data_IF_092786733384
#
_entry.id   IF_092786733384
#
_cell.length_a   1.000
_cell.length_b   1.000
_cell.length_c   1.000
_cell.angle_alpha   90.00
_cell.angle_beta   90.00
_cell.angle_gamma   90.00
#
_symmetry.space_group_name_H-M   'P 1'
#
loop_
_entity.id
_entity.type
_entity.pdbx_description
1 polymer ?
#
# COMPACT_ATOMS: atom_id res chain seq x y z
N UNK A 1 7.35 29.80 -11.67
CA UNK A 1 6.75 28.34 -12.27
C UNK A 1 7.27 27.08 -11.43
N UNK A 2 6.05 27.44 -10.25
CA UNK A 2 6.49 25.94 -9.33
C UNK A 2 7.12 24.61 -9.92
N UNK A 3 7.34 24.08 -9.15
CA UNK A 3 7.45 22.65 -9.78
C UNK A 3 6.63 21.67 -9.17
N UNK A 4 5.47 21.02 -10.27
CA UNK A 4 4.60 20.13 -9.93
C UNK A 4 5.47 19.01 -9.80
N UNK A 5 4.54 18.34 -8.97
CA UNK A 5 5.65 17.10 -8.53
C UNK A 5 5.38 16.00 -9.81
N UNK A 6 6.42 16.25 -10.52
CA UNK A 6 6.97 14.73 -11.68
C UNK A 6 6.70 13.39 -10.88
N UNK A 7 4.88 12.76 -10.66
CA UNK A 7 4.70 11.92 -10.56
C UNK A 7 6.27 10.59 -11.72
N UNK A 8 6.71 10.09 -10.60
CA UNK A 8 7.74 9.01 -10.81
C UNK A 8 7.13 8.11 -11.84
N UNK A 9 6.72 7.60 -13.01
CA UNK A 9 6.34 6.54 -14.37
C UNK A 9 7.03 5.42 -13.38
N UNK A 10 5.91 4.62 -12.21
CA UNK A 10 6.69 3.16 -12.32
C UNK A 10 5.36 2.75 -11.31
N UNK A 11 4.22 3.28 -12.04
CA UNK A 11 3.17 2.00 -11.72
C UNK A 11 2.41 0.64 -11.62
N UNK A 12 3.84 0.38 -12.71
CA UNK A 12 3.34 -0.97 -13.12
C UNK A 12 4.43 -1.55 -13.85
N UNK A 13 4.78 -3.04 -12.85
CA UNK A 13 5.60 -3.75 -13.12
C UNK A 13 5.70 -4.04 -14.26
N UNK A 14 6.89 -3.94 -14.85
CA UNK A 14 7.60 -3.96 -16.51
C UNK A 14 6.07 -3.28 -17.39
N UNK A 15 6.84 -2.51 -18.02
CA UNK A 15 7.03 -1.74 -19.13
C UNK A 15 8.88 -1.37 -19.20
N UNK A 16 9.09 -1.94 -20.22
CA UNK A 16 10.24 -1.92 -21.01
C UNK A 16 11.77 -2.56 -20.32
N UNK A 17 11.77 -2.65 -18.94
CA UNK A 17 12.98 -3.26 -18.59
C UNK A 17 12.78 -5.05 -19.05
N UNK A 18 13.48 -5.00 -20.39
CA UNK A 18 14.53 -6.17 -20.82
C UNK A 18 15.37 -6.54 -19.85
N UNK A 19 14.68 -7.51 -18.91
CA UNK A 19 15.34 -7.91 -17.94
C UNK A 19 17.17 -8.75 -18.66
N UNK A 20 18.28 -7.99 -18.98
CA UNK A 20 19.64 -8.41 -19.60
C UNK A 20 19.77 -9.50 -18.98
N UNK A 21 19.30 -10.55 -18.41
CA UNK A 21 20.08 -11.98 -17.71
C UNK A 21 21.11 -12.45 -18.22
N UNK A 22 22.04 -11.40 -17.98
CA UNK A 22 23.74 -12.12 -18.32
C UNK A 22 23.56 -13.45 -17.65
N UNK A 23 23.75 -14.40 -17.55
CA UNK A 23 24.11 -15.66 -16.54
C UNK A 23 25.78 -15.58 -16.73
N UNK A 24 25.93 -15.91 -15.29
CA UNK A 24 27.80 -15.54 -15.09
C UNK A 24 28.17 -16.77 -14.35
N UNK A 25 29.31 -17.37 -14.60
CA UNK A 25 29.95 -18.38 -14.20
C UNK A 25 29.85 -17.83 -12.49
N UNK A 26 29.73 -18.71 -11.08
CA UNK A 26 29.88 -18.56 -9.74
C UNK A 26 31.11 -18.71 -9.62
N UNK A 27 31.91 -17.41 -9.31
CA UNK A 27 33.05 -17.32 -8.54
C UNK A 27 32.68 -17.70 -6.78
N UNK A 28 32.30 -18.34 -6.19
CA UNK A 28 31.93 -18.42 -5.12
C UNK A 28 32.73 -17.59 -3.97
N UNK A 29 34.26 -17.31 -4.13
CA UNK A 29 34.87 -16.50 -3.55
C UNK A 29 34.55 -15.62 -3.67
N UNK A 30 33.69 -14.19 -4.31
CA UNK A 30 33.40 -13.28 -4.82
C UNK A 30 31.69 -13.56 -4.30
N UNK A 31 30.89 -14.37 -4.07
CA UNK A 31 29.56 -14.82 -3.21
C UNK A 31 29.81 -14.78 -1.82
N UNK A 32 28.37 -14.29 -1.74
CA UNK A 32 27.98 -14.45 0.16
C UNK A 32 28.33 -15.98 0.68
N UNK A 33 28.61 -16.59 1.45
CA UNK A 33 28.63 -17.85 2.92
C UNK A 33 27.32 -18.55 2.10
N UNK A 34 26.16 -17.75 2.04
CA UNK A 34 25.14 -18.34 2.34
C UNK A 34 24.42 -18.89 1.17
N UNK A 35 25.36 -18.96 -0.41
CA UNK A 35 24.91 -18.94 -1.31
C UNK A 35 24.97 -20.76 -1.41
N UNK A 36 24.33 -21.48 -1.34
CA UNK A 36 24.10 -23.24 -1.77
C UNK A 36 25.74 -23.35 -2.64
N UNK A 37 26.41 -24.31 -1.40
CA UNK A 37 28.09 -24.86 -2.24
C UNK A 37 27.78 -25.73 -3.80
N UNK A 38 26.33 -26.24 -4.20
CA UNK A 38 25.95 -26.94 -5.43
C UNK A 38 25.70 -25.91 -6.48
N UNK A 39 25.37 -24.45 -6.62
CA UNK A 39 24.93 -23.78 -7.35
C UNK A 39 25.99 -23.16 -8.18
N UNK A 40 25.85 -23.70 -9.67
CA UNK A 40 26.65 -23.50 -10.74
C UNK A 40 26.26 -22.26 -11.71
N UNK A 41 25.18 -21.84 -11.20
CA UNK A 41 25.29 -20.43 -12.35
C UNK A 41 23.66 -19.64 -11.34
N UNK A 42 24.44 -18.37 -10.84
CA UNK A 42 23.38 -16.82 -10.12
C UNK A 42 23.07 -16.46 -11.60
N UNK A 43 21.58 -15.97 -11.46
CA UNK A 43 20.79 -15.45 -12.48
C UNK A 43 20.88 -14.11 -11.37
N UNK A 44 20.90 -13.12 -11.77
CA UNK A 44 21.16 -11.65 -10.98
C UNK A 44 19.76 -10.65 -12.09
N UNK A 45 19.11 -10.31 -11.12
CA UNK A 45 18.06 -9.53 -12.08
C UNK A 45 18.30 -8.26 -12.27
N UNK A 46 19.09 -7.74 -11.51
CA UNK A 46 20.25 -6.42 -12.27
C UNK A 46 21.62 -6.19 -11.66
N UNK A 47 22.26 -5.05 -12.14
CA UNK A 47 23.56 -5.07 -11.56
C UNK A 47 23.60 -5.05 -9.88
N UNK A 48 22.72 -3.75 -9.74
CA UNK A 48 22.13 -3.25 -8.38
C UNK A 48 22.43 -5.22 -7.28
N UNK A 49 21.16 -6.18 -8.15
CA UNK A 49 21.14 -7.37 -7.19
C UNK A 49 22.59 -8.30 -7.14
N UNK A 50 23.13 -8.38 -8.30
CA UNK A 50 24.74 -8.86 -8.13
C UNK A 50 25.56 -7.66 -7.32
N UNK A 51 25.92 -6.75 -7.27
CA UNK A 51 26.80 -6.10 -5.97
C UNK A 51 26.63 -6.08 -4.78
N UNK A 52 25.36 -6.18 -4.28
CA UNK A 52 24.54 -6.53 -3.24
C UNK A 52 24.88 -8.03 -2.66
N UNK A 53 25.14 -8.99 -3.65
CA UNK A 53 24.97 -10.63 -3.51
C UNK A 53 26.55 -10.60 -3.32
N UNK A 54 27.61 -9.88 -4.24
CA UNK A 54 29.18 -9.97 -4.04
C UNK A 54 29.58 -9.13 -3.00
N UNK A 55 28.91 -8.15 -2.75
CA UNK A 55 29.47 -7.04 -1.36
C UNK A 55 29.91 -7.87 -0.07
N UNK A 56 30.79 -8.08 0.58
CA UNK A 56 31.30 -8.51 2.06
C UNK A 56 30.59 -7.73 3.10
N UNK A 57 30.27 -6.64 2.73
CA UNK A 57 29.20 -5.90 3.82
C UNK A 57 28.32 -6.79 4.11
N UNK A 58 28.51 -6.59 5.71
CA UNK A 58 27.28 -7.59 6.48
C UNK A 58 26.22 -7.00 6.38
N UNK A 59 25.10 -7.77 5.65
CA UNK A 59 23.74 -7.39 5.71
C UNK A 59 22.85 -6.78 6.90
N UNK A 60 22.81 -5.02 7.51
CA UNK A 60 22.06 -4.68 8.39
C UNK A 60 21.05 -5.53 8.93
N UNK A 61 21.53 -6.53 9.96
CA UNK A 61 20.20 -7.31 10.27
C UNK A 61 18.94 -6.73 10.53
N UNK A 62 17.88 -7.18 9.47
CA UNK A 62 16.77 -6.31 9.57
C UNK A 62 16.38 -6.37 11.12
N UNK A 63 16.32 -5.24 11.34
CA UNK A 63 15.91 -5.05 12.74
C UNK A 63 14.57 -5.62 13.42
N UNK A 64 13.98 -5.84 14.26
CA UNK A 64 12.85 -6.39 14.93
C UNK A 64 11.81 -5.57 13.78
N UNK A 65 10.39 -6.31 13.87
CA UNK A 65 9.33 -5.95 13.22
C UNK A 65 9.04 -4.91 14.01
N UNK A 66 8.10 -3.73 14.17
CA UNK A 66 7.66 -2.49 15.10
C UNK A 66 6.16 -2.82 14.42
N UNK A 67 5.32 -2.86 15.24
CA UNK A 67 3.99 -2.13 14.84
C UNK A 67 4.23 -0.83 14.88
N UNK A 68 2.84 -0.15 14.31
CA UNK A 68 2.56 1.48 14.45
C UNK A 68 1.62 1.62 15.64
N UNK A 69 2.10 2.55 16.69
CA UNK A 69 0.69 2.88 17.23
C UNK A 69 -0.58 3.52 16.76
N UNK A 70 -1.63 3.64 17.23
CA UNK A 70 -3.06 4.37 17.01
C UNK A 70 -2.99 5.52 16.03
N UNK A 71 -1.78 6.44 16.91
CA UNK A 71 -2.10 7.83 16.76
C UNK A 71 -0.53 7.88 15.50
N UNK A 72 0.34 7.23 14.76
CA UNK A 72 1.06 6.91 14.36
C UNK A 72 0.67 6.49 12.93
N UNK A 73 -0.44 5.35 12.58
CA UNK A 73 -1.53 5.05 12.00
C UNK A 73 -2.14 6.23 11.19
N UNK A 74 -3.00 6.69 12.09
CA UNK A 74 -4.10 7.77 12.11
C UNK A 74 -2.75 9.31 10.72
N UNK A 75 -1.81 9.35 11.61
CA UNK A 75 -1.10 10.32 11.47
C UNK A 75 -0.22 10.06 9.78
N UNK A 76 -0.16 8.72 9.74
CA UNK A 76 0.46 8.05 8.50
C UNK A 76 -0.88 8.34 7.01
N UNK A 77 -1.99 8.15 7.79
CA UNK A 77 -3.39 8.24 6.94
C UNK A 77 -3.49 9.75 6.28
N UNK A 78 -3.38 10.31 7.19
CA UNK A 78 -3.12 11.59 6.67
C UNK A 78 -2.17 12.18 5.94
N UNK A 79 -1.35 11.98 6.61
CA UNK A 79 0.03 12.72 5.35
C UNK A 79 -0.25 12.16 4.31
N UNK A 80 -0.48 10.85 3.87
CA UNK A 80 -0.68 10.20 2.38
C UNK A 80 -1.91 10.87 1.60
N UNK A 81 -2.73 11.08 2.64
CA UNK A 81 -4.21 11.67 1.94
C UNK A 81 -3.72 13.41 1.20
N UNK A 82 -2.84 14.02 2.41
CA UNK A 82 -2.38 15.36 2.38
C UNK A 82 -0.97 15.51 1.29
N UNK A 83 -0.81 14.41 0.98
CA UNK A 83 0.34 14.06 -0.33
C UNK A 83 -0.10 13.90 -1.75
N UNK A 84 -1.11 13.61 -1.73
CA UNK A 84 -2.47 13.26 -3.10
C UNK A 84 -1.83 11.59 -3.06
N UNK A 85 -1.71 10.97 -1.97
CA UNK A 85 -2.15 9.23 -2.10
C UNK A 85 -3.02 9.00 -1.33
N UNK A 86 -4.61 9.47 -1.77
CA UNK A 86 -5.45 8.70 -1.08
C UNK A 86 -5.81 7.47 -1.07
N UNK A 87 -5.52 6.86 -2.36
CA UNK A 87 -5.80 5.67 -2.96
C UNK A 87 -4.63 4.55 -2.00
N UNK A 88 -3.34 4.93 -1.90
CA UNK A 88 -2.42 4.38 -0.62
C UNK A 88 -2.60 4.32 0.61
N UNK A 89 -3.63 5.41 1.11
CA UNK A 89 -4.40 5.70 2.59
C UNK A 89 -5.27 4.65 2.81
N UNK A 90 -6.01 4.15 1.87
CA UNK A 90 -7.46 3.64 1.50
C UNK A 90 -6.42 2.24 1.52
N UNK A 91 -5.29 1.99 0.41
CA UNK A 91 -4.79 0.59 0.21
C UNK A 91 -4.23 0.10 1.83
N UNK A 92 -3.84 0.93 2.56
CA UNK A 92 -3.11 0.51 3.63
C UNK A 92 -4.37 0.56 4.73
N UNK A 93 -5.03 0.76 4.94
CA UNK A 93 -6.43 0.25 5.84
C UNK A 93 -6.51 -0.96 5.72
N UNK A 94 -7.48 -1.11 4.42
CA UNK A 94 -7.56 -1.82 3.47
C UNK A 94 -6.55 -3.58 3.92
N UNK A 95 -5.43 -3.06 3.78
CA UNK A 95 -4.17 -4.32 4.07
C UNK A 95 -4.04 -4.34 5.45
N UNK A 96 -4.33 -3.63 6.34
CA UNK A 96 -4.26 -3.98 8.17
C UNK A 96 -5.39 -4.67 8.08
N UNK A 97 -6.79 -4.69 8.28
CA UNK A 97 -7.80 -5.04 8.47
C UNK A 97 -7.75 -6.65 7.72
N UNK A 98 -7.20 -6.59 6.30
CA UNK A 98 -7.34 -8.38 6.05
C UNK A 98 -6.06 -8.65 6.69
N UNK A 99 -5.23 -8.20 6.70
CA UNK A 99 -3.46 -8.72 7.42
C UNK A 99 -3.11 -9.42 6.24
N UNK A 100 -3.18 -8.93 4.78
CA UNK A 100 -2.61 -9.55 4.03
C UNK A 100 -1.40 -8.52 3.22
N UNK A 101 -0.52 -9.21 2.25
CA UNK A 101 0.45 -8.39 1.85
C UNK A 101 -0.06 -7.56 1.20
N UNK A 102 0.75 -6.75 0.54
CA UNK A 102 0.33 -5.25 0.01
C UNK A 102 -0.02 -6.11 -1.62
N UNK A 103 0.71 -7.09 -2.12
CA UNK A 103 0.49 -8.41 -3.44
C UNK A 103 -0.45 -8.27 -3.49
N UNK A 104 -1.57 -8.81 -2.20
CA UNK A 104 -2.60 -9.17 -2.38
C UNK A 104 -3.78 -8.23 -2.61
N UNK A 105 -3.84 -7.11 -1.19
CA UNK A 105 -4.41 -6.13 -1.11
C UNK A 105 -4.86 -5.04 -2.39
N UNK A 106 -3.44 -4.76 -3.00
CA UNK A 106 -3.71 -4.21 -4.16
C UNK A 106 -4.82 -4.63 -5.38
N UNK A 107 -5.04 -5.86 -5.56
CA UNK A 107 -5.30 -6.66 -6.50
C UNK A 107 -7.37 -6.42 -6.02
N UNK A 108 -7.47 -6.00 -5.01
CA UNK A 108 -8.65 -5.82 -3.97
C UNK A 108 -10.27 -5.56 -5.68
N UNK A 109 -10.83 -6.06 -5.53
CA UNK A 109 -12.21 -5.62 -6.38
C UNK A 109 -13.06 -5.56 -5.33
N UNK A 110 -14.09 -4.50 -6.27
CA UNK A 110 -15.20 -4.03 -6.19
C UNK A 110 -16.14 -5.54 -5.11
N UNK A 111 -16.31 -6.53 -6.31
CA UNK A 111 -16.92 -7.85 -6.05
C UNK A 111 -16.36 -8.49 -4.94
N UNK A 112 -15.15 -8.12 -3.91
CA UNK A 112 -15.03 -9.00 -3.38
C UNK A 112 -15.15 -8.36 -1.68
N UNK A 113 -16.12 -7.11 -2.14
CA UNK A 113 -16.54 -6.80 -0.77
C UNK A 113 -18.24 -7.10 -0.50
N UNK A 114 -18.83 -7.77 0.49
CA UNK A 114 -20.08 -8.28 0.57
C UNK A 114 -20.67 -7.24 2.07
N UNK A 115 -21.76 -7.04 2.15
CA UNK A 115 -22.70 -6.51 3.23
C UNK A 115 -21.66 -4.84 3.30
N UNK A 116 -21.05 -4.30 2.47
CA UNK A 116 -20.55 -2.74 3.06
C UNK A 116 -21.96 -1.66 3.18
N UNK A 117 -22.69 -1.80 2.41
CA UNK A 117 -23.78 -1.40 2.58
C UNK A 117 -24.32 -0.77 3.73
N UNK A 118 -24.25 0.33 3.91
CA UNK A 118 -25.02 1.15 5.32
C UNK A 118 -25.82 0.45 5.99
N UNK A 119 -25.82 -0.21 7.44
CA UNK A 119 -28.02 -0.25 7.61
C UNK A 119 -27.70 -1.88 6.75
N UNK A 120 -26.77 -2.16 6.56
CA UNK A 120 -26.96 -4.04 5.75
C UNK A 120 -27.41 -4.75 7.12
N UNK A 121 -28.41 -5.44 7.08
CA UNK A 121 -28.15 -6.95 8.03
C UNK A 121 -27.11 -7.70 7.48
N UNK A 122 -26.23 -7.80 6.63
CA UNK A 122 -25.57 -8.97 6.54
C UNK A 122 -24.00 -8.11 7.15
N UNK A 123 -23.65 -8.85 7.99
CA UNK A 123 -21.75 -8.66 8.35
C UNK A 123 -20.86 -7.91 7.16
N UNK A 124 -20.58 -7.22 7.46
CA UNK A 124 -19.54 -6.53 6.32
C UNK A 124 -18.09 -7.96 6.13
N UNK A 125 -18.19 -8.15 5.08
CA UNK A 125 -16.90 -8.63 4.79
C UNK A 125 -16.05 -8.72 3.76
N UNK A 126 -15.06 -9.22 3.64
CA UNK A 126 -13.71 -9.38 2.26
C UNK A 126 -13.75 -10.71 1.81
N UNK A 127 -14.12 -10.83 0.73
CA UNK A 127 -13.91 -12.51 -0.05
C UNK A 127 -12.72 -12.46 -0.94
N UNK A 128 -11.71 -13.23 -0.28
CA UNK A 128 -10.57 -12.86 -0.93
C UNK A 128 -10.43 -14.36 -1.64
N UNK A 129 -10.04 -14.62 -2.80
CA UNK A 129 -9.70 -14.97 -3.68
C UNK A 129 -8.73 -15.86 -3.71
N UNK A 130 -7.58 -16.95 -4.03
CA UNK A 130 -6.65 -17.66 -4.03
C UNK A 130 -5.83 -16.71 -5.49
N UNK A 131 -4.98 -16.11 -4.90
CA UNK A 131 -4.04 -15.15 -5.72
C UNK A 131 -2.79 -15.32 -5.87
N UNK A 132 -2.11 -15.36 -6.73
CA UNK A 132 -0.56 -15.30 -7.06
C UNK A 132 0.31 -16.52 -6.20
N UNK A 133 -0.95 -17.71 -6.25
CA UNK A 133 -0.55 -18.99 -5.41
C UNK A 133 0.02 -18.86 -3.94
N UNK A 134 0.01 -18.06 -3.46
CA UNK A 134 0.25 -17.79 -2.36
C UNK A 134 -0.38 -17.43 -1.16
N UNK A 135 -1.33 -16.61 -1.84
CA UNK A 135 -2.59 -15.60 -0.85
C UNK A 135 -3.57 -17.35 -0.72
N UNK A 136 -3.98 -17.71 0.33
CA UNK A 136 -5.22 -18.53 0.55
C UNK A 136 -6.42 -17.82 0.19
N UNK A 137 -7.22 -18.41 -0.22
CA UNK A 137 -9.11 -17.84 -0.51
C UNK A 137 -9.41 -18.17 1.07
N UNK A 138 -9.61 -17.08 1.27
CA UNK A 138 -10.77 -17.00 2.82
C UNK A 138 -11.79 -15.54 2.69
N UNK A 139 -12.72 -15.73 3.47
CA UNK A 139 -14.06 -14.31 4.22
C UNK A 139 -13.06 -13.85 5.18
N UNK A 140 -13.01 -12.62 5.35
CA UNK A 140 -12.61 -11.77 6.89
C UNK A 140 -13.76 -10.76 6.73
N UNK A 141 -14.65 -10.73 7.85
CA UNK A 141 -14.96 -10.00 8.32
C UNK A 141 -14.50 -8.63 8.43
N UNK A 142 -14.77 -7.49 7.91
CA UNK A 142 -14.80 -5.93 8.10
C UNK A 142 -15.47 -5.29 9.42
N UNK A 143 -14.71 -4.65 10.19
CA UNK A 143 -14.92 -3.80 10.85
C UNK A 143 -16.39 -2.75 10.34
N UNK A 144 -17.57 -3.18 11.13
CA UNK A 144 -18.75 -2.02 10.63
C UNK A 144 -18.37 -0.44 10.51
N UNK A 145 -18.05 0.14 10.99
CA UNK A 145 -17.67 1.58 10.97
C UNK A 145 -16.79 1.42 9.29
N UNK A 146 -15.01 0.40 9.32
CA UNK A 146 -14.91 0.56 8.25
C UNK A 146 -15.22 0.38 6.95
N UNK A 147 -16.43 -0.68 6.79
CA UNK A 147 -16.88 -0.86 5.88
C UNK A 147 -18.24 0.10 5.57
N UNK A 148 -18.61 0.63 6.74
CA UNK A 148 -19.68 2.15 6.18
C UNK A 148 -18.37 3.58 5.55
N UNK A 149 -17.56 3.54 6.19
CA UNK A 149 -16.23 4.90 6.04
C UNK A 149 -15.87 4.23 4.10
N UNK A 150 -15.65 3.01 4.02
CA UNK A 150 -15.18 2.56 2.45
C UNK A 150 -16.45 2.45 1.69
N UNK A 151 -17.75 2.16 2.12
CA UNK A 151 -18.51 2.70 1.35
C UNK A 151 -19.06 4.01 1.01
N UNK A 152 -18.62 5.11 2.07
CA UNK A 152 -19.08 6.54 1.76
C UNK A 152 -17.98 7.06 0.68
N UNK A 153 -16.64 6.94 0.91
CA UNK A 153 -15.74 6.98 -0.23
C UNK A 153 -15.97 6.25 -1.59
N UNK A 154 -15.90 5.40 -1.66
CA UNK A 154 -16.67 4.42 -2.79
C UNK A 154 -17.87 5.28 -3.68
N UNK A 155 -18.75 5.35 -3.07
CA UNK A 155 -20.23 5.77 -3.64
C UNK A 155 -20.35 7.26 -2.83
N UNK A 156 -19.68 7.98 -2.37
CA UNK A 156 -20.23 9.11 -2.02
C UNK A 156 -20.07 10.90 -1.78
N UNK A 157 -18.57 10.39 -1.02
CA UNK A 157 -17.61 11.34 -1.18
C UNK A 157 -16.42 10.98 -1.14
N UNK A 158 -15.79 11.03 -2.14
CA UNK A 158 -14.15 10.60 -2.61
C UNK A 158 -13.46 11.09 -1.76
N UNK A 159 -12.00 10.07 -1.76
CA UNK A 159 -10.99 10.52 -0.26
C UNK A 159 -10.47 11.28 -1.44
N UNK A 160 -10.01 13.01 -1.06
CA UNK A 160 -9.25 13.31 -1.86
C UNK A 160 -8.29 14.40 -0.54
N UNK A 161 -6.93 14.80 -1.71
CA UNK A 161 -6.23 16.00 -0.91
C UNK A 161 -6.89 17.53 -0.73
N UNK A 162 -7.51 17.37 -1.60
CA UNK A 162 -8.29 18.80 -2.08
C UNK A 162 -9.32 18.53 -2.85
N UNK A 163 -10.17 19.12 -3.10
CA UNK A 163 -11.66 19.37 -3.90
C UNK A 163 -11.35 19.60 -5.29
N UNK A 164 -10.27 20.65 -5.51
CA UNK A 164 -9.65 20.66 -7.27
C UNK A 164 -8.98 19.90 -7.85
N UNK A 165 -7.97 19.36 -7.21
CA UNK A 165 -7.50 17.63 -7.43
C UNK A 165 -7.17 16.47 -7.89
N UNK A 166 -8.12 16.55 -8.88
CA UNK A 166 -8.94 15.22 -9.32
C UNK A 166 -7.78 14.11 -9.19
N UNK A 167 -6.77 14.11 -9.78
CA UNK A 167 -5.65 13.23 -9.74
C UNK A 167 -5.41 12.79 -8.02
N UNK A 168 -5.72 13.55 -7.03
CA UNK A 168 -4.98 13.37 -5.64
C UNK A 168 -6.74 12.21 -5.14
N UNK A 169 -7.62 11.87 -5.30
CA UNK A 169 -8.62 11.05 -5.04
C UNK A 169 -8.50 9.72 -4.85
N UNK A 170 -9.22 9.02 -4.42
CA UNK A 170 -9.65 7.72 -4.41
C UNK A 170 -11.04 7.24 -4.12
N UNK A 171 -12.26 7.29 -5.03
CA UNK A 171 -12.10 6.58 -6.17
C UNK A 171 -11.17 7.36 -6.93
N UNK A 172 -10.90 7.48 -8.38
CA UNK A 172 -9.96 8.21 -9.02
C UNK A 172 -10.97 8.40 -9.90
N UNK A 173 -10.90 9.97 -10.46
CA UNK A 173 -11.76 10.40 -11.64
C UNK A 173 -12.24 9.23 -12.86
N UNK A 174 -13.55 9.23 -13.27
CA UNK A 174 -14.55 8.21 -13.91
C UNK A 174 -13.79 6.87 -13.38
N UNK A 175 -13.20 6.77 -12.29
CA UNK A 175 -13.35 5.04 -11.57
C UNK A 175 -14.54 4.77 -11.43
N UNK A 176 -15.25 3.72 -12.39
CA UNK A 176 -16.24 2.56 -12.01
C UNK A 176 -16.07 1.79 -10.75
N UNK A 177 -16.07 1.88 -9.57
CA UNK A 177 -15.73 0.91 -8.62
C UNK A 177 -17.37 -0.08 -8.09
N UNK A 178 -17.58 -0.92 -9.33
CA UNK A 178 -18.70 -1.97 -9.27
C UNK A 178 -18.13 -3.34 -10.18
N UNK A 179 -19.02 -4.08 -9.48
CA UNK A 179 -18.71 -5.89 -9.93
C UNK A 179 -17.24 -6.23 -10.04
N UNK A 180 -16.32 -6.20 -10.92
CA UNK A 180 -14.96 -7.20 -10.93
C UNK A 180 -13.93 -5.64 -11.16
N UNK A 181 -14.42 -4.85 -11.30
CA UNK A 181 -13.47 -3.42 -11.04
C UNK A 181 -12.57 -3.62 -9.96
N UNK A 182 -11.44 -3.10 -10.45
CA UNK A 182 -10.16 -2.94 -9.13
C UNK A 182 -10.77 -2.06 -8.48
N UNK A 183 -10.29 -1.62 -7.29
CA UNK A 183 -10.36 -0.65 -6.15
C UNK A 183 -9.41 0.33 -6.32
N UNK A 184 -8.10 -0.52 -6.69
CA UNK A 184 -7.14 0.36 -6.93
C UNK A 184 -6.28 -0.11 -8.31
N UNK A 185 -6.50 1.15 -9.18
CA UNK A 185 -5.87 0.26 -11.24
C UNK A 185 -4.59 1.38 -10.70
N UNK A 186 -3.82 0.42 -11.68
CA UNK A 186 -2.32 1.19 -11.85
C UNK A 186 -2.30 2.34 -13.25
N UNK A 187 -1.38 2.90 -13.41
CA UNK A 187 -1.40 3.16 -14.71
C UNK A 187 -0.72 2.59 -15.97
N UNK A 188 -0.67 2.91 -17.35
CA UNK A 188 0.14 2.40 -18.12
C UNK A 188 0.35 3.16 -19.15
N UNK A 189 1.67 3.10 -19.68
CA UNK A 189 1.77 3.87 -21.12
C UNK A 189 0.99 3.00 -22.17
N UNK A 190 0.28 4.75 -23.17
CA UNK A 190 -0.82 4.36 -23.86
C UNK A 190 0.37 4.65 -25.30
N UNK A 191 0.59 3.92 -26.47
CA UNK A 191 1.23 3.90 -26.94
C UNK A 191 0.90 4.79 -28.21
N UNK A 192 2.19 5.86 -28.43
CA UNK A 192 1.42 7.07 -29.23
C UNK A 192 2.55 8.36 -29.27
N UNK A 193 2.29 9.54 -30.28
CA UNK A 193 3.12 10.11 -30.28
C UNK A 193 3.09 11.30 -28.93
N UNK A 194 4.12 10.83 -28.16
CA UNK A 194 3.68 12.32 -26.76
C UNK A 194 3.30 10.74 -25.71
N UNK A 195 4.69 10.37 -24.52
CA UNK A 195 4.21 9.27 -24.13
C UNK A 195 3.58 9.99 -22.56
N UNK A 196 2.42 10.34 -22.06
CA UNK A 196 1.30 10.41 -21.45
C UNK A 196 0.90 9.00 -20.50
N UNK A 197 0.66 8.96 -19.42
CA UNK A 197 0.01 7.65 -18.54
C UNK A 197 -1.36 7.80 -18.70
N UNK A 198 -2.01 6.73 -18.88
CA UNK A 198 -3.08 6.40 -18.72
C UNK A 198 -3.58 5.80 -17.32
N UNK A 199 -4.68 5.84 -16.90
CA UNK A 199 -5.25 4.75 -15.84
C UNK A 199 -5.63 3.14 -16.22
N UNK A 200 -5.20 2.65 -16.04
CA UNK A 200 -5.66 1.01 -16.34
C UNK A 200 -6.40 0.59 -15.60
N UNK A 201 -7.46 0.40 -16.27
CA UNK A 201 -9.16 -0.26 -15.40
C UNK A 201 -8.68 -1.25 -14.73
N UNK A 202 -8.13 -2.51 -15.97
CA UNK A 202 -8.01 -3.68 -15.49
C UNK A 202 -6.98 -3.85 -15.02
N UNK A 203 -5.55 -3.19 -14.58
CA UNK A 203 -4.51 -3.53 -14.15
C UNK A 203 -4.04 -3.10 -12.31
N UNK A 204 -3.70 -3.81 -11.64
CA UNK A 204 -3.95 -3.37 -10.30
C UNK A 204 -2.47 -2.38 -10.39
N UNK A 205 -2.28 -0.69 -9.34
CA UNK A 205 -1.29 -0.88 -9.21
C UNK A 205 0.03 -1.54 -8.85
N UNK A 206 1.44 -1.07 -8.63
CA UNK A 206 2.23 -1.92 -8.39
C UNK A 206 2.60 -1.62 -7.17
N UNK A 207 2.85 -3.02 -6.74
CA UNK A 207 3.65 -3.05 -5.10
C UNK A 207 4.92 -1.52 -5.03
N UNK A 208 5.57 -1.49 -6.00
CA UNK A 208 6.29 -0.79 -6.23
C UNK A 208 6.08 0.79 -5.69
N UNK A 209 4.77 1.55 -6.86
CA UNK A 209 3.77 2.65 -6.40
C UNK A 209 4.03 2.65 -4.77
N UNK A 210 2.82 1.47 -4.72
CA UNK A 210 2.65 1.29 -3.14
C UNK A 210 3.43 2.09 -2.17
N UNK A 211 4.65 1.00 -2.40
CA UNK A 211 6.11 1.47 -1.56
C UNK A 211 6.74 2.47 -1.55
N UNK A 212 6.60 3.34 -2.69
CA UNK A 212 7.03 4.55 -3.27
C UNK A 212 6.49 5.80 -2.31
N UNK A 213 4.51 5.43 -2.48
CA UNK A 213 3.94 6.46 -1.35
C UNK A 213 4.32 6.32 0.03
N UNK A 214 4.59 5.13 0.79
CA UNK A 214 4.84 5.28 2.15
C UNK A 214 6.19 6.12 2.35
N UNK A 215 6.93 5.68 1.35
CA UNK A 215 8.66 6.24 1.43
C UNK A 215 8.45 7.69 1.05
N UNK A 216 7.82 8.44 0.23
CA UNK A 216 7.49 9.98 0.47
C UNK A 216 6.85 10.20 1.68
N UNK A 217 6.18 9.57 2.43
CA UNK A 217 5.60 10.20 3.54
C UNK A 217 6.94 9.76 4.72
N UNK A 218 7.93 8.90 4.48
CA UNK A 218 8.69 8.56 5.65
C UNK A 218 9.74 9.99 5.58
N UNK A 219 10.04 9.55 3.78
CA UNK A 219 11.19 10.78 3.56
C UNK A 219 10.90 12.35 4.39
N UNK A 220 9.14 12.72 4.56
CA UNK A 220 8.98 13.51 5.11
C UNK A 220 8.72 13.55 6.62
N UNK A 221 8.70 12.28 7.40
CA UNK A 221 8.65 12.14 8.32
C UNK A 221 10.44 12.58 9.00
N UNK A 222 10.67 11.92 8.54
CA UNK A 222 12.49 11.63 8.77
C UNK A 222 13.12 13.70 8.97
N UNK A 223 12.54 14.55 8.50
CA UNK A 223 12.65 16.01 8.34
C UNK A 223 12.57 16.59 9.19
N UNK A 224 11.16 16.10 9.75
CA UNK A 224 10.42 16.96 10.60
C UNK A 224 10.74 16.22 12.49
N UNK A 225 10.99 14.68 12.41
CA UNK A 225 11.05 14.48 13.43
C UNK A 225 12.90 15.08 14.07
N UNK A 226 13.72 15.83 14.06
CA UNK A 226 14.58 16.40 14.19
C UNK A 226 13.99 17.28 15.45
N UNK A 227 12.59 17.59 15.20
CA UNK A 227 12.27 18.38 16.46
C UNK A 227 11.93 17.44 17.61
N UNK A 228 12.09 17.50 19.13
CA UNK A 228 12.23 16.45 19.82
C UNK A 228 10.92 15.56 20.96
N UNK A 229 9.79 16.32 20.37
CA UNK A 229 8.48 15.59 20.90
C UNK A 229 7.31 15.49 19.67
N UNK A 230 8.23 14.64 18.52
CA UNK A 230 7.13 14.04 17.70
C UNK A 230 6.17 12.22 17.83
N UNK A 231 5.47 12.44 16.94
CA UNK A 231 4.02 10.66 16.99
C UNK A 231 5.52 9.78 16.77
N UNK A 232 6.46 10.05 16.13
CA UNK A 232 7.27 9.14 15.52
C UNK A 232 8.60 8.86 15.90
N UNK A 233 9.04 9.95 17.77
CA UNK A 233 9.87 9.87 18.07
C UNK A 233 10.64 8.13 18.35
N UNK A 234 9.94 7.50 19.13
CA UNK A 234 10.87 6.13 19.16
C UNK A 234 10.49 5.08 17.72
N UNK A 235 9.56 4.88 16.43
CA UNK A 235 9.76 4.65 15.53
C UNK A 235 11.14 4.72 14.44
N UNK A 236 11.72 3.76 14.27
CA UNK A 236 12.66 3.52 12.88
C UNK A 236 11.71 3.90 11.60
N UNK A 237 11.48 5.22 11.24
CA UNK A 237 10.61 5.54 10.20
C UNK A 237 10.82 4.85 8.72
N UNK A 238 12.83 4.32 8.78
CA UNK A 238 13.10 3.15 7.35
C UNK A 238 11.80 1.83 7.64
N UNK A 239 11.67 1.61 8.41
CA UNK A 239 10.43 0.05 8.71
C UNK A 239 9.05 0.85 7.75
N UNK A 240 8.82 1.89 8.04
CA UNK A 240 7.43 2.20 7.29
C UNK A 240 6.97 1.56 5.87
N UNK A 241 8.03 1.52 5.42
CA UNK A 241 7.77 0.46 3.63
C UNK A 241 7.88 -1.26 3.78
N UNK A 242 7.82 -1.44 5.57
CA UNK A 242 7.93 -3.01 5.72
C UNK A 242 6.49 -3.31 6.84
N UNK A 243 5.80 -2.23 7.22
CA UNK A 243 4.53 -2.46 7.44
C UNK A 243 4.15 -3.72 7.05
N UNK A 244 3.98 -3.81 5.78
CA UNK A 244 3.47 -5.25 5.14
C UNK A 244 3.84 -6.32 6.04
N UNK A 245 5.08 -6.38 6.47
CA UNK A 245 5.62 -7.63 7.17
C UNK A 245 5.15 -7.98 8.41
N UNK A 246 5.00 -7.07 9.43
CA UNK A 246 4.55 -6.96 10.59
C UNK A 246 2.77 -7.33 10.76
N UNK A 247 2.20 -7.16 9.48
CA UNK A 247 0.88 -7.39 9.37
C UNK A 247 0.57 -8.68 8.40
N UNK A 248 1.95 -8.81 8.16
CA UNK A 248 1.78 -10.49 7.01
C UNK A 248 1.47 -11.68 7.78
N UNK A 249 0.22 -11.93 7.75
CA UNK A 249 -0.03 -13.37 8.27
C UNK A 249 0.33 -14.42 7.36
N UNK A 250 1.35 -15.15 8.23
CA UNK A 250 0.85 -16.27 8.58
C UNK A 250 1.58 -17.01 9.94
N UNK A 251 0.35 -17.97 9.86
CA UNK A 251 0.21 -19.04 11.36
C UNK A 251 -0.11 -18.18 13.01
N UNK A 252 -1.01 -18.42 13.12
CA UNK A 252 -1.43 -18.40 14.77
C UNK A 252 -1.92 -17.31 15.48
N UNK A 253 -3.35 -17.07 15.49
CA UNK A 253 -4.25 -16.70 16.80
C UNK A 253 -3.56 -15.48 17.19
N UNK A 254 -2.80 -14.54 16.95
CA UNK A 254 -2.65 -13.21 16.78
C UNK A 254 -4.20 -12.45 16.71
N UNK A 255 -5.06 -12.18 17.70
CA UNK A 255 -6.73 -12.04 17.92
C UNK A 255 -7.07 -11.22 17.01
N UNK A 256 -7.79 -12.06 16.39
CA UNK A 256 -8.54 -10.90 15.21
C UNK A 256 -9.40 -9.63 16.25
N UNK A 257 -9.95 -10.22 17.63
CA UNK A 257 -10.01 -9.28 18.36
C UNK A 257 -9.17 -8.01 18.93
N UNK A 258 -8.14 -8.14 18.63
CA UNK A 258 -6.84 -7.33 18.83
C UNK A 258 -6.56 -6.72 17.32
N UNK A 259 -6.95 -7.07 16.39
CA UNK A 259 -7.19 -6.08 15.03
C UNK A 259 -8.00 -5.52 15.21
N UNK A 260 -9.01 -5.62 15.55
CA UNK A 260 -10.49 -5.05 15.62
C UNK A 260 -10.30 -4.04 16.84
N UNK A 261 -9.65 -4.23 17.97
CA UNK A 261 -10.03 -2.97 18.86
C UNK A 261 -9.00 -2.37 18.56
N UNK A 262 -7.55 -2.46 18.52
CA UNK A 262 -6.67 -1.29 17.55
C UNK A 262 -7.15 -0.89 16.73
N UNK A 263 -7.86 -1.32 15.64
CA UNK A 263 -8.32 -0.45 14.71
C UNK A 263 -10.17 0.35 14.16
N UNK A 264 -10.44 -0.18 15.72
CA UNK A 264 -11.17 0.73 16.36
C UNK A 264 -11.41 2.12 16.26
N UNK A 265 -10.54 2.56 17.26
CA UNK A 265 -9.71 3.70 17.80
C UNK A 265 -9.14 4.55 16.34
N UNK A 266 -8.55 3.72 15.30
CA UNK A 266 -8.13 4.72 14.08
C UNK A 266 -9.62 4.68 12.97
N UNK A 267 -10.37 4.03 12.98
CA UNK A 267 -11.34 4.23 11.99
C UNK A 267 -12.49 5.24 12.51
N UNK A 268 -12.47 4.80 14.09
CA UNK A 268 -13.21 6.15 14.51
C UNK A 268 -12.52 7.99 14.56
N UNK A 269 -10.98 8.03 14.61
CA UNK A 269 -10.20 9.13 14.42
C UNK A 269 -11.33 9.65 12.58
N UNK A 270 -10.20 8.36 11.99
CA UNK A 270 -10.66 8.85 10.59
C UNK A 270 -12.19 9.56 10.60
N UNK A 271 -13.31 9.01 10.96
CA UNK A 271 -14.42 9.41 10.83
C UNK A 271 -14.70 10.55 11.60
N UNK A 272 -14.32 10.98 12.15
CA UNK A 272 -14.93 11.85 13.26
C UNK A 272 -14.58 13.10 12.67
N UNK A 273 -14.09 13.50 12.26
CA UNK A 273 -12.87 14.33 11.28
C UNK A 273 -13.72 14.56 9.92
N UNK A 274 -14.99 13.90 9.11
CA UNK A 274 -15.52 14.57 7.93
C UNK A 274 -15.85 16.00 8.55
N UNK A 275 -15.70 16.51 7.47
CA UNK A 275 -16.53 18.02 7.64
C UNK A 275 -18.17 17.97 8.18
N UNK A 276 -18.70 18.25 9.20
CA UNK A 276 -20.19 18.20 9.30
C UNK A 276 -20.54 19.50 8.65
N UNK A 277 -21.35 18.69 7.93
CA UNK A 277 -22.03 19.87 6.95
C UNK A 277 -22.38 21.50 7.68
N UNK A 278 -21.78 22.08 7.38
CA UNK A 278 -22.51 23.36 7.60
C UNK A 278 -23.90 23.58 7.22
N UNK A 279 -24.72 23.22 7.93
CA UNK A 279 -25.90 23.36 8.23
C UNK A 279 -25.81 24.67 8.19
N UNK A 280 -26.41 25.38 6.85
CA UNK A 280 -26.60 27.18 6.83
C UNK A 280 -28.07 27.07 7.61
N UNK A 281 -28.09 27.80 8.29
CA UNK A 281 -29.11 28.09 9.55
C UNK A 281 -30.20 29.42 8.54
N UNK A 282 -31.30 28.78 7.46
CA UNK A 282 -31.78 29.96 7.01
C UNK A 282 -32.06 31.53 8.34
#
# INVERSE_FOLDING_TARGET
MPAEAVAHASDVKNISSYLQVRKSLVDMTQCRPSLRRDAKVIRFCCPQHRDRCTSNEPQKSRGQREPLEVEQLVDLFRRLVCRGFAWAAVLTLLQLQCGERADCARQCRASWLRGIVPGSSTTPTIRIPRINGKTKAREIPLLPQFASLLYHWMYKSPLCKDSTTSCSCWPFPNQKVINTALLFPGLSKQAGHGQWWKRHWSKAVSERAYLASLKTVAAGLKRENRDKNHTWTDFDIDKLGTIQHVYDTPTTKRKRSAVHQAFSPIVNAIGSEEPKKKTKKN
#
